data_IF_017394753406
#
_entry.id   IF_017394753406
#
_cell.length_a   1.000
_cell.length_b   1.000
_cell.length_c   1.000
_cell.angle_alpha   90.00
_cell.angle_beta   90.00
_cell.angle_gamma   90.00
#
_symmetry.space_group_name_H-M   'P 1'
#
loop_
_entity.id
_entity.type
_entity.pdbx_description
1 polymer ?
#
# COMPACT_ATOMS: atom_id res chain seq x y z
N UNK A 1 -7.80 20.88 1.65
CA UNK A 1 -6.76 21.50 2.74
C UNK A 1 -5.33 20.53 2.73
N UNK A 2 -4.67 21.02 1.83
CA UNK A 2 -3.22 20.85 1.12
C UNK A 2 -1.79 21.11 1.98
N UNK A 3 -1.05 20.30 2.24
CA UNK A 3 0.39 20.31 3.28
C UNK A 3 1.11 20.52 2.55
N UNK A 4 1.91 21.03 2.26
CA UNK A 4 3.45 21.28 1.67
C UNK A 4 4.74 20.77 2.78
N UNK A 5 5.62 20.06 2.31
CA UNK A 5 6.61 19.60 3.20
C UNK A 5 7.98 19.15 2.46
N UNK A 6 9.27 19.50 3.03
CA UNK A 6 10.48 19.14 2.26
C UNK A 6 11.14 17.94 3.47
N UNK A 7 11.72 17.44 2.91
CA UNK A 7 12.52 15.74 2.95
C UNK A 7 13.90 16.48 2.43
N UNK A 8 14.38 16.34 3.69
CA UNK A 8 16.40 16.85 3.33
C UNK A 8 16.95 15.27 3.99
N UNK A 9 18.15 15.23 3.39
CA UNK A 9 19.04 14.05 3.22
C UNK A 9 19.20 14.08 4.97
N UNK A 10 19.15 14.68 5.79
CA UNK A 10 19.28 14.43 7.31
C UNK A 10 18.06 14.47 8.04
N UNK A 11 16.74 14.02 7.33
CA UNK A 11 15.45 13.27 8.00
C UNK A 11 15.29 12.04 7.63
N UNK A 12 16.10 11.06 7.56
CA UNK A 12 15.97 9.74 7.54
C UNK A 12 15.14 9.05 7.55
N UNK A 13 14.23 9.18 8.78
CA UNK A 13 13.11 8.83 8.95
C UNK A 13 12.06 8.83 8.19
N UNK A 14 11.86 10.20 7.93
CA UNK A 14 10.88 11.11 6.81
C UNK A 14 10.85 10.02 5.40
N UNK A 15 12.46 9.97 5.39
CA UNK A 15 12.71 9.78 3.64
C UNK A 15 12.18 7.95 4.02
N UNK A 16 12.55 7.22 5.02
CA UNK A 16 11.90 6.03 4.56
C UNK A 16 10.21 5.94 4.84
N UNK A 17 9.70 6.64 5.59
CA UNK A 17 8.50 6.76 5.84
C UNK A 17 7.55 7.00 4.34
N UNK A 18 8.15 8.02 3.64
CA UNK A 18 7.89 8.49 1.86
C UNK A 18 8.72 7.90 1.07
N UNK A 19 9.29 7.07 1.50
CA UNK A 19 10.59 6.07 0.25
C UNK A 19 11.23 7.16 -0.49
N UNK A 20 11.93 8.21 -0.19
CA UNK A 20 11.99 9.31 -0.61
C UNK A 20 13.72 9.03 -0.83
N UNK A 21 14.53 8.73 -2.66
CA UNK A 21 15.67 8.26 -2.66
C UNK A 21 16.15 9.32 -3.03
N UNK A 22 16.07 10.57 -3.64
CA UNK A 22 16.72 11.74 -4.01
C UNK A 22 16.62 13.22 -2.89
N UNK A 23 17.58 14.26 -2.82
CA UNK A 23 17.35 15.08 -2.04
C UNK A 23 17.44 16.52 -2.94
N UNK A 24 17.17 17.24 -2.23
CA UNK A 24 16.00 17.71 -1.67
C UNK A 24 14.65 16.97 -2.42
N UNK A 25 13.47 16.47 -1.36
CA UNK A 25 12.22 16.28 -2.20
C UNK A 25 11.31 17.14 -1.00
N UNK A 26 10.48 17.53 -2.61
CA UNK A 26 9.07 18.08 -2.06
C UNK A 26 7.68 17.37 -2.10
N UNK A 27 7.19 17.21 -1.18
CA UNK A 27 5.82 16.52 -1.12
C UNK A 27 4.60 17.41 -0.62
N UNK A 28 3.84 17.04 -1.66
CA UNK A 28 2.34 18.02 -1.37
C UNK A 28 1.16 16.87 -1.05
N UNK A 29 0.54 16.93 0.46
CA UNK A 29 -0.37 16.18 1.14
C UNK A 29 -1.47 16.57 0.24
N UNK A 30 -2.53 16.18 -0.56
CA UNK A 30 -3.53 16.82 -0.61
C UNK A 30 -4.91 15.99 -0.27
N UNK A 31 -5.72 17.11 0.71
CA UNK A 31 -6.57 16.44 1.54
C UNK A 31 -6.49 16.31 2.62
N UNK A 32 -5.04 16.33 3.31
CA UNK A 32 -4.31 15.68 4.50
C UNK A 32 -4.52 14.02 4.09
N UNK A 33 -4.15 13.50 3.14
CA UNK A 33 -3.63 12.07 3.32
C UNK A 33 -2.49 11.68 2.50
N UNK A 34 -2.01 10.96 3.49
CA UNK A 34 -0.70 10.66 2.57
C UNK A 34 -0.37 10.06 1.23
N UNK A 35 -1.07 8.87 1.34
CA UNK A 35 -1.62 8.38 -0.52
C UNK A 35 -1.72 8.91 -1.27
N UNK A 36 -2.13 10.31 -1.09
CA UNK A 36 -3.07 11.43 -1.65
C UNK A 36 -1.85 12.45 -2.17
N UNK A 37 -0.31 12.64 -2.44
CA UNK A 37 0.70 13.01 -2.17
C UNK A 37 0.99 13.17 -3.75
N UNK A 38 1.88 14.51 -4.01
CA UNK A 38 2.33 14.95 -5.39
C UNK A 38 3.72 14.95 -4.92
N UNK A 39 4.62 14.09 -5.45
CA UNK A 39 6.23 14.68 -5.26
C UNK A 39 6.82 15.30 -6.14
N UNK A 40 8.14 16.10 -5.54
CA UNK A 40 8.75 17.12 -6.85
C UNK A 40 10.25 16.25 -6.24
N UNK A 41 11.26 15.91 -6.88
CA UNK A 41 12.38 15.58 -6.29
C UNK A 41 13.82 16.49 -7.20
N UNK A 42 14.97 16.38 -6.37
CA UNK A 42 15.80 17.14 -6.79
C UNK A 42 16.87 18.23 -6.66
N UNK A 43 17.93 18.57 -6.68
CA UNK A 43 18.48 19.83 -6.40
C UNK A 43 18.27 20.68 -6.74
N UNK A 44 17.78 21.12 -8.07
CA UNK A 44 17.23 22.52 -9.11
C UNK A 44 15.87 22.65 -8.39
N UNK A 45 15.32 22.52 -7.83
CA UNK A 45 14.09 22.49 -7.91
C UNK A 45 13.57 24.14 -7.80
N UNK A 46 12.76 24.34 -8.61
CA UNK A 46 11.73 25.62 -9.01
C UNK A 46 10.93 25.44 -8.16
N UNK A 47 10.73 25.62 -6.47
CA UNK A 47 9.78 25.55 -5.34
C UNK A 47 8.53 26.08 -6.12
N UNK A 48 8.28 27.60 -6.63
CA UNK A 48 7.77 28.54 -7.07
C UNK A 48 6.89 27.66 -8.03
N UNK A 49 7.63 26.91 -9.36
CA UNK A 49 7.13 26.66 -9.77
C UNK A 49 6.06 25.16 -9.63
N UNK A 50 6.91 24.33 -8.83
CA UNK A 50 6.25 23.35 -8.41
C UNK A 50 4.58 23.93 -6.82
N UNK A 51 4.79 25.03 -6.58
CA UNK A 51 3.43 25.53 -5.78
C UNK A 51 2.44 26.20 -6.61
N UNK A 52 3.10 26.72 -7.90
CA UNK A 52 1.99 27.00 -9.19
C UNK A 52 1.39 25.78 -9.48
N UNK A 53 2.17 24.87 -9.62
CA UNK A 53 1.08 23.50 -10.47
C UNK A 53 0.61 22.91 -9.58
N UNK A 54 0.48 23.53 -8.25
CA UNK A 54 -0.69 23.06 -7.38
C UNK A 54 -2.03 23.96 -7.35
N UNK A 55 -1.82 25.10 -7.37
CA UNK A 55 -3.05 26.32 -7.43
C UNK A 55 -4.45 25.48 -7.71
N UNK A 56 -3.96 25.42 -9.39
CA UNK A 56 -5.11 25.28 -10.38
C UNK A 56 -6.01 23.49 -9.50
N UNK A 57 -5.34 22.77 -8.51
CA UNK A 57 -6.02 21.78 -7.75
C UNK A 57 -6.07 20.03 -8.46
N UNK A 58 -5.88 20.37 -10.05
CA UNK A 58 -5.66 19.73 -10.81
C UNK A 58 -4.80 18.12 -10.61
N UNK A 59 -3.17 18.93 -10.04
CA UNK A 59 -2.88 17.66 -9.76
C UNK A 59 -2.86 16.79 -8.33
N UNK A 60 -3.71 17.62 -7.24
CA UNK A 60 -4.02 17.40 -6.21
C UNK A 60 -5.52 16.53 -6.36
N UNK A 61 -6.32 17.29 -7.38
CA UNK A 61 -7.36 15.90 -7.90
C UNK A 61 -7.31 14.87 -8.08
N UNK A 62 -5.95 14.78 -8.90
CA UNK A 62 -5.29 13.20 -9.46
C UNK A 62 -4.77 12.16 -8.92
N UNK A 63 -4.05 13.03 -7.91
CA UNK A 63 -3.23 12.30 -6.78
C UNK A 63 -4.60 11.45 -5.73
N UNK A 64 -5.45 12.27 -5.13
CA UNK A 64 -6.88 11.77 -4.52
C UNK A 64 -7.49 10.85 -5.14
N UNK A 65 -8.01 10.95 -6.34
CA UNK A 65 -8.78 9.59 -7.09
C UNK A 65 -7.52 8.61 -7.17
N UNK A 66 -6.33 8.67 -7.65
CA UNK A 66 -5.50 7.56 -7.49
C UNK A 66 -5.31 6.76 -6.22
N UNK A 67 -5.07 7.90 -4.91
CA UNK A 67 -5.47 7.01 -3.72
C UNK A 67 -6.69 6.51 -3.39
N UNK A 68 -7.88 7.25 -3.82
CA UNK A 68 -9.29 6.42 -3.60
C UNK A 68 -9.30 5.15 -4.19
N UNK A 69 -8.78 5.17 -5.42
CA UNK A 69 -8.74 3.79 -6.49
C UNK A 69 -7.63 2.87 -5.59
N UNK A 70 -6.09 3.46 -5.44
CA UNK A 70 -5.74 2.34 -4.25
C UNK A 70 -6.41 2.05 -3.18
N UNK A 71 -6.99 2.53 -2.93
CA UNK A 71 -7.52 2.55 -1.66
C UNK A 71 -8.83 1.01 -1.87
N UNK A 72 -9.55 1.53 -2.86
CA UNK A 72 -10.88 0.89 -3.07
C UNK A 72 -10.40 -0.78 -3.50
N UNK A 73 -9.24 -0.43 -4.29
CA UNK A 73 -8.24 -1.84 -4.72
C UNK A 73 -7.93 -2.60 -3.35
N UNK A 74 -7.77 -2.28 -2.21
CA UNK A 74 -7.10 -2.80 -1.13
C UNK A 74 -8.82 -3.19 -0.29
N UNK A 75 -9.56 -2.44 -0.58
CA UNK A 75 -11.07 -2.70 0.20
C UNK A 75 -11.65 -3.91 -0.54
N UNK A 76 -11.26 -3.83 -2.09
CA UNK A 76 -11.61 -4.82 -2.88
C UNK A 76 -11.45 -5.91 -2.94
N UNK A 77 -10.18 -5.97 -2.16
CA UNK A 77 -9.40 -7.01 -2.70
C UNK A 77 -8.59 -7.17 -1.62
N UNK A 78 -8.93 -8.20 -0.22
CA UNK A 78 -8.66 -8.99 0.43
C UNK A 78 -9.54 -9.97 0.92
N UNK A 79 -10.53 -11.17 0.21
CA UNK A 79 -11.41 -11.70 0.35
C UNK A 79 -10.60 -12.98 1.94
N UNK A 80 -11.29 -12.81 2.91
CA UNK A 80 -11.34 -14.09 4.14
C UNK A 80 -11.03 -14.92 3.07
N UNK A 81 -9.79 -15.97 4.14
CA UNK A 81 -9.07 -17.23 3.27
C UNK A 81 -10.29 -18.20 2.14
N UNK A 82 -10.34 -18.22 1.26
CA UNK A 82 -11.29 -19.11 0.48
C UNK A 82 -12.05 -20.47 1.11
N UNK A 83 -13.04 -20.88 1.26
CA UNK A 83 -12.78 -22.37 1.60
C UNK A 83 -13.26 -23.16 1.05
N UNK A 84 -13.13 -22.99 0.04
CA UNK A 84 -13.13 -23.52 -1.58
C UNK A 84 -11.43 -23.74 -1.67
N UNK A 85 -10.55 -25.00 -1.87
CA UNK A 85 -9.67 -25.60 -2.00
C UNK A 85 -9.15 -25.47 -3.23
N UNK A 86 -10.41 -25.97 -4.10
CA UNK A 86 -9.73 -25.42 -5.79
C UNK A 86 -9.80 -23.78 -6.16
N UNK A 87 -10.46 -23.10 -5.21
CA UNK A 87 -10.47 -21.52 -5.59
C UNK A 87 -8.59 -21.01 -4.63
N UNK A 88 -8.63 -21.60 -4.45
CA UNK A 88 -6.70 -21.56 -3.74
C UNK A 88 -6.20 -21.77 -5.06
N UNK A 89 -6.41 -22.66 -5.61
CA UNK A 89 -5.44 -23.75 -6.24
C UNK A 89 -5.41 -22.96 -7.95
N UNK A 90 -6.52 -22.38 -8.12
CA UNK A 90 -6.96 -21.61 -9.26
C UNK A 90 -6.21 -19.92 -9.79
N UNK A 91 -5.87 -19.70 -8.17
CA UNK A 91 -5.62 -18.19 -7.87
C UNK A 91 -4.37 -18.09 -8.25
N UNK A 92 -3.80 -16.93 -8.62
CA UNK A 92 -2.41 -16.29 -8.97
C UNK A 92 -1.25 -16.59 -7.96
N UNK A 93 -0.22 -16.78 -7.75
CA UNK A 93 0.39 -17.36 -6.38
C UNK A 93 0.98 -15.29 -5.29
N UNK A 94 0.74 -14.77 -6.44
CA UNK A 94 1.40 -13.30 -6.00
C UNK A 94 -0.29 -13.12 -4.83
N UNK A 95 -1.58 -13.28 -5.38
CA UNK A 95 -2.16 -13.12 -4.61
C UNK A 95 -2.94 -14.27 -3.17
N UNK A 96 -2.30 -15.38 -3.45
CA UNK A 96 -2.09 -16.00 -2.37
C UNK A 96 -1.04 -15.66 -1.26
N UNK A 97 -0.15 -14.97 -1.46
CA UNK A 97 0.80 -14.51 -0.66
C UNK A 97 0.26 -13.15 -0.05
N UNK A 98 -0.97 -11.68 -0.76
CA UNK A 98 -1.61 -11.36 -0.02
C UNK A 98 -2.64 -11.90 0.61
N UNK A 99 -2.67 -12.45 0.78
CA UNK A 99 -3.92 -12.99 1.58
C UNK A 99 -3.57 -13.74 3.15
N UNK A 100 -1.92 -14.70 2.59
CA UNK A 100 -1.08 -14.73 4.03
C UNK A 100 -0.63 -13.72 4.66
N UNK A 101 -0.57 -12.77 4.07
CA UNK A 101 0.26 -12.08 4.90
C UNK A 101 -0.87 -11.36 5.73
N UNK A 102 -1.70 -10.69 4.92
CA UNK A 102 -3.16 -10.06 5.47
C UNK A 102 -3.96 -10.99 6.62
N UNK A 103 -3.87 -12.11 6.76
CA UNK A 103 -4.19 -13.23 8.28
C UNK A 103 -2.98 -13.20 9.23
N UNK A 104 -1.87 -12.59 8.87
CA UNK A 104 -0.62 -12.86 9.75
C UNK A 104 -0.14 -14.54 9.39
N UNK A 105 -0.46 -14.56 8.57
CA UNK A 105 0.41 -16.12 7.90
C UNK A 105 1.70 -15.81 7.39
N UNK A 106 2.91 -15.62 7.53
CA UNK A 106 4.08 -15.81 7.11
C UNK A 106 4.26 -17.13 6.90
N UNK A 107 4.92 -17.55 5.24
CA UNK A 107 5.49 -18.46 5.22
C UNK A 107 6.77 -18.73 4.61
N UNK A 108 7.46 -18.95 5.71
CA UNK A 108 8.87 -19.00 5.24
C UNK A 108 9.45 -20.32 5.10
N UNK A 109 9.18 -20.49 3.63
CA UNK A 109 9.51 -21.55 3.35
C UNK A 109 8.39 -22.17 1.69
N UNK A 110 7.60 -21.46 1.78
CA UNK A 110 6.62 -21.72 0.87
C UNK A 110 7.27 -21.92 -0.53
N UNK A 111 8.23 -22.66 -1.33
CA UNK A 111 8.44 -22.48 -2.41
C UNK A 111 7.45 -22.70 -3.62
N UNK A 112 6.79 -23.75 -3.62
CA UNK A 112 5.79 -23.81 -4.83
C UNK A 112 4.08 -23.68 -4.15
N UNK A 113 3.31 -23.20 -5.28
CA UNK A 113 1.74 -22.86 -5.36
C UNK A 113 1.41 -23.59 -4.22
N UNK A 114 1.35 -24.72 -4.40
CA UNK A 114 0.96 -26.08 -3.45
C UNK A 114 1.20 -25.45 -1.65
N UNK A 115 2.62 -25.14 -1.35
CA UNK A 115 3.11 -24.94 -0.32
C UNK A 115 2.42 -23.58 0.40
N UNK A 116 1.65 -22.49 -0.55
CA UNK A 116 0.84 -21.81 -0.44
C UNK A 116 -0.41 -21.78 -0.12
N UNK A 117 -0.61 -22.75 -0.55
CA UNK A 117 -2.35 -23.27 -0.68
C UNK A 117 -2.66 -24.07 0.87
N UNK A 118 -1.20 -25.00 1.05
CA UNK A 118 -1.80 -25.80 2.11
C UNK A 118 -1.60 -25.01 3.35
N UNK A 119 -0.40 -23.99 4.32
CA UNK A 119 -0.67 -22.80 4.67
C UNK A 119 -1.92 -21.64 4.81
N UNK A 120 -2.41 -22.01 3.97
CA UNK A 120 -3.82 -21.09 3.64
C UNK A 120 -4.86 -22.20 4.32
N UNK A 121 -4.91 -22.98 4.33
CA UNK A 121 -5.71 -23.77 4.33
C UNK A 121 -5.74 -24.20 5.89
N UNK A 122 -4.56 -24.60 6.68
CA UNK A 122 -4.08 -24.45 7.72
C UNK A 122 -4.49 -23.26 8.97
N UNK A 123 -4.45 -21.85 8.41
CA UNK A 123 -4.36 -20.77 8.81
C UNK A 123 -6.02 -20.18 9.01
N UNK A 124 -7.21 -20.94 7.88
CA UNK A 124 -8.06 -21.03 7.60
C UNK A 124 -9.12 -21.92 9.06
N UNK A 125 -8.21 -22.99 9.25
CA UNK A 125 -8.76 -23.94 10.51
C UNK A 125 -8.33 -23.01 12.18
N UNK A 126 -7.24 -22.74 11.73
CA UNK A 126 -6.86 -21.49 13.03
C UNK A 126 -7.98 -20.33 13.23
N UNK A 127 -8.14 -19.98 12.64
CA UNK A 127 -8.92 -18.60 12.34
C UNK A 127 -10.71 -19.41 12.66
N UNK A 128 -11.00 -20.65 12.49
CA UNK A 128 -12.46 -21.28 12.77
C UNK A 128 -11.97 -21.76 13.98
N UNK A 129 -10.95 -22.54 14.93
CA UNK A 129 -10.95 -22.77 15.56
C UNK A 129 -10.79 -21.38 17.17
N UNK A 130 -10.44 -20.54 16.08
CA UNK A 130 -9.93 -18.81 17.43
C UNK A 130 -11.57 -18.41 17.77
N UNK A 131 -12.48 -18.42 16.60
CA UNK A 131 -14.09 -17.46 16.93
C UNK A 131 -15.02 -18.18 17.96
N UNK A 132 -15.11 -17.71 19.40
CA UNK A 132 -15.85 -18.33 19.82
C UNK A 132 -16.91 -18.37 19.34
N UNK A 133 -18.08 -19.19 19.79
CA UNK A 133 -19.57 -18.83 19.11
C UNK A 133 -20.21 -18.07 20.33
N UNK A 134 -20.64 -16.72 19.47
CA UNK A 134 -21.72 -15.98 20.24
C UNK A 134 -22.80 -16.32 20.01
#
# INVERSE_FOLDING_TARGET
>A
NMKIMEIRGSNLDMSRHFSVKSYPTMIALCGGDEEARVVNTGEAQDLRAFVVSLEDGQRCQTALKAAKKREKHRKKFVPGIPEDDDDLRTRPLTLLREILEEHGGACLGCLEKEDYVQKLRSLREQNRRKKPEL
#
